data_IF_158712836103
#
_entry.id   IF_158712836103
#
_cell.length_a   1.000
_cell.length_b   1.000
_cell.length_c   1.000
_cell.angle_alpha   90.00
_cell.angle_beta   90.00
_cell.angle_gamma   90.00
#
_symmetry.space_group_name_H-M   'P 1'
#
loop_
_entity.id
_entity.type
_entity.pdbx_description
1 polymer ?
#
# COMPACT_ATOMS: atom_id res chain seq x y z
N UNK A 1 -16.83 17.04 -16.63
CA UNK A 1 -17.15 17.71 -15.31
C UNK A 1 -17.57 16.97 -14.09
N UNK A 2 -17.00 15.91 -13.96
CA UNK A 2 -17.78 15.03 -13.35
C UNK A 2 -16.75 15.70 -11.72
N UNK A 3 -17.99 16.39 -11.06
CA UNK A 3 -17.68 16.78 -9.58
C UNK A 3 -17.74 15.58 -8.59
N UNK A 4 -16.76 14.93 -7.96
CA UNK A 4 -16.06 13.97 -7.37
C UNK A 4 -17.28 15.23 -5.66
N UNK A 5 -17.82 15.15 -5.55
CA UNK A 5 -18.30 15.03 -4.41
C UNK A 5 -17.56 14.84 -3.04
N UNK A 6 -16.67 15.24 -2.82
CA UNK A 6 -16.07 14.73 -1.22
C UNK A 6 -16.97 15.58 0.01
N UNK A 7 -18.26 14.44 -0.20
CA UNK A 7 -19.40 14.95 1.40
C UNK A 7 -18.61 13.35 2.08
N UNK A 8 -18.20 13.66 3.03
CA UNK A 8 -17.43 12.25 3.55
C UNK A 8 -18.54 12.22 4.57
N UNK A 9 -19.37 11.57 4.14
CA UNK A 9 -20.27 10.20 4.55
C UNK A 9 -19.59 9.10 4.74
N UNK A 10 -18.47 8.65 5.19
CA UNK A 10 -17.76 7.40 5.21
C UNK A 10 -18.77 6.60 5.52
N UNK A 11 -19.47 5.77 4.89
CA UNK A 11 -20.40 4.24 4.88
C UNK A 11 -19.14 3.23 4.86
N UNK A 12 -18.01 3.60 5.35
CA UNK A 12 -16.62 2.70 5.26
C UNK A 12 -16.71 1.49 6.99
N UNK A 13 -17.53 2.08 7.39
CA UNK A 13 -17.24 1.61 8.93
C UNK A 13 -17.74 0.70 9.80
N UNK A 14 -18.97 0.04 8.98
CA UNK A 14 -19.65 -1.09 9.55
C UNK A 14 -19.45 -2.42 8.57
N UNK A 15 -18.77 -2.33 7.66
CA UNK A 15 -18.60 -3.55 6.25
C UNK A 15 -17.78 -4.48 6.64
N UNK A 16 -16.41 -3.94 7.34
CA UNK A 16 -15.42 -4.90 8.01
C UNK A 16 -15.88 -5.37 8.78
N UNK A 17 -16.59 -4.68 10.19
CA UNK A 17 -16.61 -5.18 11.52
C UNK A 17 -18.19 -5.96 11.22
N UNK A 18 -18.57 -6.14 10.32
CA UNK A 18 -19.66 -7.26 9.95
C UNK A 18 -19.51 -8.45 9.44
N UNK A 19 -18.04 -8.42 8.58
CA UNK A 19 -17.75 -9.81 8.43
C UNK A 19 -17.01 -10.57 8.84
N UNK A 20 -16.17 -9.51 9.74
CA UNK A 20 -15.48 -9.92 11.06
C UNK A 20 -16.81 -10.86 11.84
N UNK A 21 -17.65 -10.42 12.37
CA UNK A 21 -19.20 -11.16 12.99
C UNK A 21 -19.64 -12.07 12.74
N UNK A 22 -19.50 -11.92 11.36
CA UNK A 22 -20.28 -13.10 10.62
C UNK A 22 -19.49 -14.67 10.60
N UNK A 23 -18.41 -14.52 11.69
CA UNK A 23 -17.37 -15.92 11.21
C UNK A 23 -16.99 -16.05 9.47
N UNK A 24 -17.22 -14.84 9.13
CA UNK A 24 -16.19 -15.01 7.20
C UNK A 24 -15.13 -14.46 7.31
N UNK A 25 -14.43 -14.93 7.61
CA UNK A 25 -12.83 -14.84 7.88
C UNK A 25 -12.20 -13.97 6.64
N UNK A 26 -11.59 -12.53 7.64
CA UNK A 26 -11.06 -11.35 6.56
C UNK A 26 -9.80 -11.98 6.51
N UNK A 27 -9.35 -13.09 6.64
CA UNK A 27 -7.80 -13.46 6.17
C UNK A 27 -8.21 -14.44 4.45
N UNK A 28 -7.90 -14.95 3.79
CA UNK A 28 -7.47 -16.17 2.62
C UNK A 28 -8.28 -17.27 3.98
N UNK A 29 -9.24 -17.45 3.53
CA UNK A 29 -10.10 -18.80 4.40
C UNK A 29 -8.73 -19.81 4.62
N UNK A 30 -8.47 -20.11 6.07
CA UNK A 30 -7.15 -21.00 6.69
C UNK A 30 -7.71 -21.94 6.02
N UNK A 31 -7.21 -22.30 5.01
CA UNK A 31 -7.72 -23.86 4.11
C UNK A 31 -7.07 -24.59 5.52
N UNK A 32 -8.12 -26.06 5.54
CA UNK A 32 -7.02 -26.73 6.79
C UNK A 32 -6.25 -27.17 5.93
N UNK A 33 -5.17 -27.32 6.64
CA UNK A 33 -3.93 -28.23 5.72
C UNK A 33 -3.85 -29.29 4.77
N UNK A 34 -5.24 -29.90 4.93
CA UNK A 34 -5.32 -30.49 3.42
C UNK A 34 -5.31 -30.02 1.96
N UNK A 35 -5.71 -28.18 1.98
CA UNK A 35 -6.01 -27.62 1.19
C UNK A 35 -5.51 -26.93 1.04
N UNK A 36 -4.22 -26.69 1.41
CA UNK A 36 -2.86 -25.23 1.74
C UNK A 36 -2.69 -24.69 0.71
N UNK A 37 -2.51 -26.28 -0.22
CA UNK A 37 -1.58 -25.93 -2.07
C UNK A 37 -2.41 -26.33 -3.12
N UNK A 38 -3.86 -26.24 -2.38
CA UNK A 38 -4.80 -26.55 -3.97
C UNK A 38 -5.21 -25.92 -4.67
N UNK A 39 -4.54 -25.72 -6.18
CA UNK A 39 -5.17 -24.59 -7.23
C UNK A 39 -6.52 -24.27 -7.21
N UNK A 40 -6.92 -25.32 -6.85
CA UNK A 40 -8.94 -25.04 -7.30
C UNK A 40 -9.56 -24.26 -6.15
N UNK A 41 -9.00 -24.87 -4.69
CA UNK A 41 -9.65 -24.10 -3.71
C UNK A 41 -9.10 -22.94 -3.36
N UNK A 42 -8.37 -22.49 -3.99
CA UNK A 42 -7.24 -21.12 -4.07
C UNK A 42 -8.19 -20.86 -4.74
N UNK A 43 -8.76 -20.43 -5.93
CA UNK A 43 -9.51 -19.91 -7.10
C UNK A 43 -10.79 -19.99 -6.43
N UNK A 44 -11.70 -20.70 -5.75
CA UNK A 44 -12.72 -21.08 -5.48
C UNK A 44 -12.82 -20.12 -3.91
N UNK A 45 -11.78 -19.91 -3.15
CA UNK A 45 -11.89 -18.62 -1.97
C UNK A 45 -11.87 -17.26 -2.90
N UNK A 46 -11.05 -16.85 -3.58
CA UNK A 46 -11.31 -15.59 -4.16
C UNK A 46 -12.15 -15.19 -5.40
N UNK A 47 -13.11 -16.46 -5.92
CA UNK A 47 -14.33 -16.25 -6.49
C UNK A 47 -15.18 -15.66 -5.55
N UNK A 48 -15.42 -16.90 -4.25
CA UNK A 48 -16.11 -16.58 -3.18
C UNK A 48 -15.88 -15.07 -2.66
N UNK A 49 -14.49 -14.69 -2.71
CA UNK A 49 -14.63 -13.17 -2.26
C UNK A 49 -15.61 -12.71 -3.01
N UNK A 50 -14.90 -12.17 -4.25
CA UNK A 50 -15.43 -11.23 -5.37
C UNK A 50 -16.86 -11.29 -5.65
N UNK A 51 -17.48 -12.20 -4.91
CA UNK A 51 -19.35 -12.85 -5.37
C UNK A 51 -19.52 -12.23 -4.48
N UNK A 52 -19.33 -12.59 -2.85
CA UNK A 52 -19.72 -12.23 -2.04
C UNK A 52 -19.81 -10.80 -1.75
N UNK A 53 -18.99 -9.85 -2.06
CA UNK A 53 -18.53 -8.38 -2.01
C UNK A 53 -20.11 -7.91 -3.60
N UNK A 54 -19.78 -8.46 -4.74
CA UNK A 54 -20.82 -7.92 -5.54
C UNK A 54 -22.23 -8.09 -4.59
N UNK A 55 -22.57 -9.67 -4.30
CA UNK A 55 -23.71 -9.58 -3.62
C UNK A 55 -24.03 -8.66 -2.65
N UNK A 56 -23.08 -8.21 -1.59
CA UNK A 56 -23.48 -7.11 -0.42
C UNK A 56 -23.83 -6.19 -1.28
N UNK A 57 -22.74 -5.35 -1.87
CA UNK A 57 -23.07 -3.95 -2.85
C UNK A 57 -24.29 -4.22 -3.69
N UNK A 58 -24.54 -5.24 -3.80
CA UNK A 58 -25.34 -5.21 -5.27
C UNK A 58 -27.33 -4.38 -5.01
N UNK A 59 -27.19 -3.97 -3.77
CA UNK A 59 -28.61 -3.01 -3.93
C UNK A 59 -28.14 -1.44 -4.14
N UNK A 60 -26.59 -1.09 -4.01
CA UNK A 60 -26.42 -0.21 -4.74
C UNK A 60 -26.14 0.21 -5.48
N UNK A 61 -26.57 -0.47 -6.81
CA UNK A 61 -26.36 -0.85 -8.44
C UNK A 61 -27.71 0.34 -8.72
N UNK A 62 -28.87 0.26 -8.41
CA UNK A 62 -29.61 1.38 -8.62
C UNK A 62 -29.20 3.12 -8.54
N UNK A 63 -28.48 3.21 -7.58
CA UNK A 63 -28.04 4.51 -7.18
C UNK A 63 -27.01 4.76 -8.17
N UNK A 64 -26.41 4.39 -8.65
CA UNK A 64 -25.09 4.31 -10.52
C UNK A 64 -25.21 4.65 -10.73
N UNK A 65 -26.63 4.58 -11.84
CA UNK A 65 -27.32 4.57 -12.94
C UNK A 65 -28.06 5.95 -13.04
N UNK A 66 -28.89 5.83 -12.11
CA UNK A 66 -30.38 6.79 -12.25
C UNK A 66 -29.51 8.30 -11.21
N UNK A 67 -29.33 9.17 -12.24
CA UNK A 67 -29.20 10.64 -11.90
C UNK A 67 -29.86 11.18 -10.62
N UNK A 68 -29.42 11.70 -9.50
CA UNK A 68 -30.78 12.07 -8.44
C UNK A 68 -30.53 13.49 -8.07
N UNK A 69 -31.23 14.15 -7.92
CA UNK A 69 -31.09 16.31 -7.30
C UNK A 69 -31.10 16.24 -5.85
N UNK A 70 -29.28 16.59 -5.57
CA UNK A 70 -29.21 16.06 -4.08
C UNK A 70 -28.50 17.99 -3.71
N UNK A 71 -29.20 18.04 -2.85
CA UNK A 71 -28.32 19.42 -1.88
C UNK A 71 -27.13 18.85 -1.44
N UNK A 72 -26.37 19.63 -1.89
CA UNK A 72 -24.66 19.48 -1.18
C UNK A 72 -24.30 20.44 -0.25
N UNK A 73 -23.12 20.03 0.48
CA UNK A 73 -23.25 20.77 1.23
C UNK A 73 -22.78 22.77 1.62
N UNK A 74 -22.23 23.12 0.26
CA UNK A 74 -22.63 24.36 0.12
C UNK A 74 -23.93 24.77 -0.36
N UNK A 75 -25.50 24.52 -0.02
CA UNK A 75 -26.16 24.56 0.08
C UNK A 75 -26.84 24.58 -1.30
N UNK A 76 -26.24 24.27 -2.70
CA UNK A 76 -26.35 23.99 -4.02
C UNK A 76 -27.33 22.66 -4.09
N UNK A 77 -27.95 22.63 -5.17
CA UNK A 77 -28.51 21.78 -5.62
C UNK A 77 -27.39 20.75 -6.93
N UNK A 78 -27.33 19.77 -6.90
CA UNK A 78 -26.39 19.12 -7.87
C UNK A 78 -27.38 17.85 -8.47
N UNK A 79 -26.86 17.20 -9.89
CA UNK A 79 -27.44 16.25 -10.46
C UNK A 79 -26.29 15.21 -9.93
N UNK A 80 -26.38 14.00 -9.12
CA UNK A 80 -25.08 13.26 -8.33
C UNK A 80 -25.91 11.81 -9.40
N UNK A 81 -24.35 11.00 -9.16
CA UNK A 81 -24.79 9.41 -9.64
C UNK A 81 -24.01 9.37 -8.43
N UNK A 82 -24.25 8.31 -7.96
CA UNK A 82 -23.19 7.33 -6.83
C UNK A 82 -22.02 6.72 -7.22
N UNK A 83 -21.57 6.38 -6.85
CA UNK A 83 -20.23 5.66 -7.15
C UNK A 83 -19.18 4.73 -6.07
N UNK A 84 -18.98 3.42 -5.52
CA UNK A 84 -18.07 2.83 -4.70
C UNK A 84 -17.32 3.75 -4.62
N UNK A 85 -16.69 3.90 -3.23
CA UNK A 85 -15.78 4.70 -2.65
C UNK A 85 -14.29 3.71 -2.28
N UNK A 86 -12.86 4.55 -2.09
CA UNK A 86 -11.90 4.12 -2.26
C UNK A 86 -11.65 2.77 -1.77
N UNK A 87 -11.03 1.75 -1.76
CA UNK A 87 -10.83 0.74 -1.38
C UNK A 87 -9.27 0.77 -0.59
N UNK A 88 -9.77 0.94 0.95
CA UNK A 88 -8.22 0.73 1.21
C UNK A 88 -7.66 -0.80 1.69
N UNK A 89 -6.41 -0.84 0.86
CA UNK A 89 -5.85 -2.41 1.02
C UNK A 89 -4.59 -2.66 1.39
N UNK A 90 -4.16 -3.06 2.28
CA UNK A 90 -2.88 -3.92 1.85
C UNK A 90 -2.27 -4.12 0.49
N UNK A 91 -0.67 -4.45 0.19
CA UNK A 91 -0.30 -5.65 -1.43
C UNK A 91 -1.14 -6.76 -1.46
N UNK A 92 -1.16 -7.56 -0.34
CA UNK A 92 -1.90 -9.09 -0.82
C UNK A 92 -2.95 -8.60 -1.08
N UNK A 93 -3.69 -8.10 -0.58
CA UNK A 93 -5.48 -7.75 -0.66
C UNK A 93 -5.62 -6.91 -2.03
N UNK A 94 -4.62 -6.20 -2.14
CA UNK A 94 -4.90 -5.21 -3.31
C UNK A 94 -4.48 -6.15 -4.72
N UNK A 95 -3.68 -7.29 -4.31
CA UNK A 95 -3.78 -8.22 -5.57
C UNK A 95 -4.74 -9.22 -5.73
N UNK A 96 -5.04 -9.17 -4.14
CA UNK A 96 -7.01 -10.32 -4.34
C UNK A 96 -7.83 -9.30 -5.36
N UNK A 97 -7.75 -8.07 -4.48
CA UNK A 97 -8.99 -7.44 -5.47
C UNK A 97 -8.93 -7.18 -7.11
N UNK A 98 -7.30 -6.84 -7.32
CA UNK A 98 -6.86 -6.36 -8.50
C UNK A 98 -6.99 -7.20 -9.29
N UNK A 99 -7.25 -8.75 -8.97
CA UNK A 99 -7.02 -10.05 -9.78
C UNK A 99 -6.22 -10.29 -10.74
N UNK A 100 -4.54 -9.73 -9.59
CA UNK A 100 -2.95 -9.56 -10.71
C UNK A 100 -2.13 -10.50 -9.52
N UNK A 101 -1.34 -10.66 -10.62
CA UNK A 101 0.07 -12.21 -10.08
C UNK A 101 0.32 -11.24 -9.03
N UNK A 102 0.93 -11.95 -7.62
CA UNK A 102 1.92 -11.06 -7.06
C UNK A 102 3.10 -10.88 -7.30
N UNK A 103 3.73 -10.19 -7.25
CA UNK A 103 4.89 -9.09 -7.65
C UNK A 103 4.34 -7.77 -8.69
N UNK A 104 3.28 -8.16 -9.10
CA UNK A 104 3.01 -6.82 -10.55
C UNK A 104 2.05 -5.47 -9.97
N UNK A 105 2.29 -4.62 -10.17
CA UNK A 105 1.40 -3.39 -9.73
C UNK A 105 -0.05 -3.69 -9.86
N UNK A 106 -1.20 -3.55 -8.57
CA UNK A 106 -2.40 -3.21 -9.19
C UNK A 106 -2.98 -1.74 -10.14
N UNK A 107 -1.84 -0.63 -9.94
CA UNK A 107 -1.89 0.19 -10.35
C UNK A 107 -1.71 0.52 -12.05
N UNK A 108 -0.78 0.22 -12.11
CA UNK A 108 -0.38 0.32 -13.51
C UNK A 108 0.25 -0.93 -14.41
N UNK A 109 0.66 -1.27 -15.23
CA UNK A 109 1.11 -2.00 -16.66
C UNK A 109 2.60 -2.50 -16.24
N UNK A 110 3.31 -1.83 -15.30
CA UNK A 110 4.57 -2.37 -15.24
C UNK A 110 5.02 -3.38 -15.51
N UNK A 111 5.92 -4.18 -15.73
CA UNK A 111 6.28 -5.73 -15.61
C UNK A 111 6.86 -6.05 -14.76
N UNK A 112 6.64 -7.02 -13.90
CA UNK A 112 6.89 -7.29 -12.27
C UNK A 112 8.66 -7.60 -12.98
N UNK A 113 9.03 -7.85 -13.66
CA UNK A 113 10.73 -7.77 -13.85
C UNK A 113 11.95 -6.39 -14.42
N UNK A 114 10.19 -5.61 -14.33
CA UNK A 114 11.23 -4.17 -14.46
C UNK A 114 10.22 -2.92 -14.18
N UNK A 115 9.42 -3.28 -12.82
CA UNK A 115 8.79 -2.03 -12.01
C UNK A 115 8.59 -1.07 -12.42
N UNK A 116 10.29 -0.73 -12.28
CA UNK A 116 10.45 0.87 -12.26
C UNK A 116 10.94 1.44 -13.50
N UNK A 117 11.43 0.56 -14.48
CA UNK A 117 12.06 1.32 -15.38
C UNK A 117 11.23 1.66 -16.70
N UNK A 118 9.96 0.43 -16.60
CA UNK A 118 9.65 0.63 -17.74
C UNK A 118 8.75 2.44 -17.82
N UNK A 119 8.78 2.77 -18.74
CA UNK A 119 8.30 4.02 -19.32
C UNK A 119 7.17 4.07 -20.10
N UNK A 120 6.91 2.90 -20.51
CA UNK A 120 5.34 2.85 -21.42
C UNK A 120 4.16 2.30 -20.38
N UNK A 121 4.93 1.90 -19.38
CA UNK A 121 3.43 1.77 -18.27
C UNK A 121 2.86 2.41 -18.29
N UNK A 122 1.34 2.31 -18.52
CA UNK A 122 -0.04 2.74 -18.27
C UNK A 122 -0.56 2.27 -17.34
N UNK A 123 -1.86 3.56 -17.05
CA UNK A 123 -2.18 2.54 -16.16
C UNK A 123 -3.05 1.55 -16.63
N UNK A 124 -3.46 0.33 -15.02
CA UNK A 124 -4.29 -0.56 -15.56
C UNK A 124 -5.76 0.02 -15.26
N UNK A 125 -6.31 -0.64 -16.24
CA UNK A 125 -8.34 -0.26 -15.96
C UNK A 125 -8.59 -2.16 -16.61
N UNK A 126 -10.12 -1.65 -16.38
CA UNK A 126 -10.72 -2.84 -16.44
C UNK A 126 -10.86 -2.58 -18.27
N UNK A 127 -10.89 -1.92 -18.42
CA UNK A 127 -10.57 -1.97 -20.00
C UNK A 127 -9.35 -2.54 -20.44
N UNK A 128 -8.57 -2.03 -20.39
CA UNK A 128 -7.06 -2.82 -20.67
C UNK A 128 -7.28 -4.27 -20.25
N UNK A 129 -7.36 -4.77 -19.30
CA UNK A 129 -8.16 -6.11 -18.64
C UNK A 129 -8.97 -6.97 -19.99
N UNK A 130 -9.97 -6.25 -19.97
CA UNK A 130 -10.39 -6.75 -21.14
C UNK A 130 -10.40 -7.10 -22.56
N UNK A 131 -9.07 -5.84 -22.98
CA UNK A 131 -8.86 -6.15 -24.30
C UNK A 131 -7.89 -7.01 -24.30
N UNK A 132 -6.84 -7.00 -22.79
CA UNK A 132 -6.06 -8.32 -23.20
C UNK A 132 -6.45 -9.56 -22.80
N UNK A 133 -7.90 -9.85 -22.24
CA UNK A 133 -8.25 -11.15 -22.17
C UNK A 133 -9.10 -11.93 -23.93
N UNK A 134 -9.38 -10.72 -24.10
CA UNK A 134 -9.58 -10.87 -25.71
C UNK A 134 -8.38 -11.19 -26.67
N UNK A 135 -7.47 -10.38 -26.32
CA UNK A 135 -6.23 -10.87 -27.20
C UNK A 135 -5.81 -12.20 -26.67
N UNK A 136 -5.78 -12.52 -25.59
CA UNK A 136 -4.78 -13.97 -25.01
C UNK A 136 -6.26 -15.05 -25.43
N UNK A 137 -7.25 -15.00 -25.79
CA UNK A 137 -8.23 -15.78 -25.62
C UNK A 137 -8.57 -16.71 -24.62
N UNK A 138 -8.28 -17.86 -24.99
CA UNK A 138 -8.87 -18.97 -23.46
C UNK A 138 -6.90 -19.07 -22.85
N UNK A 139 -5.68 -18.51 -22.88
CA UNK A 139 -4.58 -19.00 -22.78
C UNK A 139 -4.34 -18.30 -21.38
N UNK A 140 -4.83 -18.73 -20.30
CA UNK A 140 -4.34 -17.95 -19.34
C UNK A 140 -3.07 -18.08 -18.81
N UNK A 141 -1.88 -18.26 -19.79
CA UNK A 141 -0.70 -18.35 -19.59
C UNK A 141 -0.19 -17.07 -20.11
N UNK A 142 -0.39 -16.65 -21.47
CA UNK A 142 -0.18 -15.32 -21.63
C UNK A 142 -0.93 -14.39 -20.73
N UNK A 143 -2.11 -14.46 -20.53
CA UNK A 143 -2.70 -13.26 -18.97
C UNK A 143 -1.71 -13.49 -17.74
N UNK A 144 -1.16 -14.75 -17.34
CA UNK A 144 -0.74 -14.87 -15.77
C UNK A 144 1.03 -14.40 -15.85
N UNK A 145 1.66 -14.69 -17.48
CA UNK A 145 3.27 -14.70 -17.19
C UNK A 145 3.31 -13.51 -18.01
N UNK A 146 2.67 -13.20 -18.87
CA UNK A 146 3.02 -11.40 -19.72
C UNK A 146 2.11 -10.20 -19.20
N UNK A 147 1.14 -10.59 -18.73
CA UNK A 147 -0.05 -9.44 -18.25
C UNK A 147 0.48 -9.50 -16.48
N UNK A 148 0.50 -10.32 -15.76
CA UNK A 148 0.11 -10.28 -14.49
C UNK A 148 -1.08 -10.25 -13.85
N UNK A 149 -2.06 -10.96 -15.05
CA UNK A 149 -4.04 -10.83 -14.76
C UNK A 149 -3.79 -12.09 -14.57
N UNK A 150 -4.84 -12.76 -13.09
CA UNK A 150 -5.50 -13.70 -12.68
C UNK A 150 -7.01 -13.88 -13.56
N UNK A 151 -6.33 -14.23 -14.74
CA UNK A 151 -7.65 -14.45 -15.96
C UNK A 151 -9.06 -15.30 -15.47
N UNK A 152 -8.94 -16.05 -14.77
CA UNK A 152 -10.01 -16.78 -14.29
C UNK A 152 -11.21 -16.55 -13.16
N UNK A 153 -11.10 -14.83 -12.48
CA UNK A 153 -11.57 -14.97 -11.81
C UNK A 153 -12.67 -13.04 -12.27
N UNK A 154 -13.55 -12.91 -12.04
CA UNK A 154 -14.19 -11.50 -12.25
C UNK A 154 -13.59 -10.90 -11.13
N UNK A 155 -13.16 -9.51 -10.63
CA UNK A 155 -13.09 -8.74 -10.09
C UNK A 155 -14.72 -8.01 -9.62
N UNK A 156 -15.11 -8.35 -8.68
CA UNK A 156 -16.23 -7.62 -8.09
C UNK A 156 -16.65 -6.57 -8.20
N UNK A 157 -15.76 -5.31 -8.78
CA UNK A 157 -16.44 -4.26 -9.50
C UNK A 157 -16.67 -4.05 -11.00
N UNK A 158 -16.48 -5.34 -11.92
CA UNK A 158 -16.46 -5.40 -13.24
C UNK A 158 -18.32 -6.14 -12.81
N UNK A 159 -18.83 -5.78 -11.71
CA UNK A 159 -20.67 -5.84 -11.92
C UNK A 159 -21.06 -4.82 -11.61
N UNK A 160 -20.40 -3.55 -11.34
CA UNK A 160 -21.25 -2.08 -11.04
C UNK A 160 -20.43 -1.40 -12.29
N UNK A 161 -21.41 -0.51 -12.36
CA UNK A 161 -21.52 0.96 -13.12
C UNK A 161 -20.09 1.66 -12.63
N UNK A 162 -18.97 2.48 -13.32
CA UNK A 162 -18.65 3.48 -13.37
C UNK A 162 -17.35 3.17 -11.84
N UNK A 163 -17.23 1.49 -11.92
CA UNK A 163 -16.30 1.04 -11.13
C UNK A 163 -15.18 0.41 -11.82
N UNK A 164 -13.69 0.87 -11.63
CA UNK A 164 -12.76 0.13 -12.06
C UNK A 164 -11.92 -0.15 -10.57
N UNK A 165 -11.46 -0.99 -10.47
CA UNK A 165 -10.77 -2.04 -9.29
C UNK A 165 -9.56 -1.26 -9.36
N UNK A 166 -8.95 -0.89 -10.29
CA UNK A 166 -7.93 -0.38 -10.55
C UNK A 166 -7.49 1.32 -10.02
N UNK A 167 -8.56 1.99 -10.36
CA UNK A 167 -8.77 3.37 -10.12
C UNK A 167 -9.27 3.40 -8.50
N UNK A 168 -10.17 2.01 -7.61
CA UNK A 168 -10.56 2.00 -6.58
C UNK A 168 -9.45 2.16 -5.43
N UNK A 169 -8.51 1.53 -5.71
CA UNK A 169 -7.59 1.28 -5.14
C UNK A 169 -7.09 2.13 -4.06
N UNK A 170 -6.60 2.95 -2.88
CA UNK A 170 -5.99 4.04 -1.93
C UNK A 170 -5.05 3.46 -1.95
N UNK A 171 -4.27 4.74 -1.58
CA UNK A 171 -2.79 4.59 -1.24
C UNK A 171 -3.27 4.18 0.28
N UNK A 172 -1.98 3.62 0.96
CA UNK A 172 -1.99 3.01 2.13
C UNK A 172 -0.53 3.18 2.66
N UNK A 173 -0.61 4.50 3.53
CA UNK A 173 0.61 4.67 4.40
C UNK A 173 1.25 3.70 4.96
N UNK A 174 0.25 3.03 5.77
CA UNK A 174 0.40 2.20 6.62
C UNK A 174 1.57 0.71 6.15
N UNK A 175 0.97 0.04 5.79
CA UNK A 175 1.85 -1.02 4.74
C UNK A 175 2.31 -0.66 3.94
N UNK A 176 2.74 0.31 3.12
CA UNK A 176 2.71 0.54 1.62
C UNK A 176 4.21 1.62 2.37
N UNK A 177 4.43 2.56 3.00
CA UNK A 177 5.57 3.22 3.39
C UNK A 177 5.81 2.76 4.94
N UNK A 178 5.42 2.80 5.82
CA UNK A 178 5.83 2.80 7.12
C UNK A 178 6.24 1.41 7.31
N UNK A 179 5.09 0.08 7.42
CA UNK A 179 5.67 -1.11 7.58
C UNK A 179 6.46 -1.74 6.30
N UNK A 180 6.09 -1.58 4.63
CA UNK A 180 6.35 -1.46 3.93
C UNK A 180 7.97 -1.30 3.33
N UNK A 181 8.21 -0.15 3.16
CA UNK A 181 9.47 0.55 2.39
C UNK A 181 10.49 0.84 3.52
N UNK A 182 10.03 1.45 4.61
CA UNK A 182 10.43 2.18 5.50
C UNK A 182 11.33 0.86 6.31
N UNK A 183 10.43 -0.01 7.26
CA UNK A 183 10.59 -1.36 8.18
C UNK A 183 11.07 -2.46 7.15
N UNK A 184 10.38 -2.74 6.48
CA UNK A 184 10.52 -4.33 6.09
C UNK A 184 11.71 -4.52 4.93
N UNK A 185 11.79 -2.94 4.58
CA UNK A 185 13.23 -2.88 3.66
C UNK A 185 14.06 -1.80 4.33
N UNK A 186 13.97 -0.69 4.03
CA UNK A 186 15.50 0.24 4.05
C UNK A 186 16.09 0.17 5.48
N UNK A 187 14.77 0.03 6.16
CA UNK A 187 15.71 -0.73 7.88
C UNK A 187 16.16 -2.11 7.69
N UNK A 188 15.85 -3.33 7.49
CA UNK A 188 16.22 -4.54 7.08
C UNK A 188 17.66 -4.31 6.33
N UNK A 189 17.67 -4.07 5.12
CA UNK A 189 18.79 -3.71 4.49
C UNK A 189 19.93 -2.96 5.04
N UNK A 190 19.61 -2.05 5.88
CA UNK A 190 21.07 -1.25 7.12
C UNK A 190 21.59 -2.53 7.73
N UNK A 191 20.42 -3.69 8.14
CA UNK A 191 21.13 -4.42 9.04
C UNK A 191 21.79 -5.69 7.95
N UNK A 192 21.66 -5.93 6.76
CA UNK A 192 22.10 -6.51 6.09
C UNK A 192 23.19 -6.02 5.34
N UNK A 193 23.17 -4.86 5.26
CA UNK A 193 24.40 -4.34 5.06
C UNK A 193 25.79 -4.26 5.72
N UNK A 194 25.43 -4.08 7.05
CA UNK A 194 26.36 -3.93 8.47
C UNK A 194 26.91 -5.25 8.94
N UNK A 195 26.04 -6.83 8.44
CA UNK A 195 25.93 -7.99 8.36
C UNK A 195 27.00 -8.19 7.31
N UNK A 196 26.76 -7.90 6.22
CA UNK A 196 28.10 -8.16 4.91
C UNK A 196 29.30 -7.38 5.50
N UNK A 197 29.40 -6.14 5.97
CA UNK A 197 30.81 -5.54 5.46
C UNK A 197 31.45 -5.77 7.01
N UNK A 198 30.67 -6.00 8.11
CA UNK A 198 31.60 -5.94 9.63
C UNK A 198 31.35 -7.41 9.65
N UNK A 199 30.88 -8.77 8.97
CA UNK A 199 30.45 -9.77 10.05
C UNK A 199 29.18 -9.74 11.04
N UNK A 200 28.83 -11.21 11.44
CA UNK A 200 27.87 -11.24 12.39
C UNK A 200 27.94 -10.59 14.04
N UNK A 201 29.33 -10.60 14.24
CA UNK A 201 29.94 -10.55 15.28
C UNK A 201 30.19 -8.50 15.48
N UNK A 202 30.62 -7.92 14.15
CA UNK A 202 31.10 -6.50 14.21
C UNK A 202 30.03 -5.59 13.98
N UNK A 203 28.71 -6.46 12.92
CA UNK A 203 27.39 -6.05 13.03
C UNK A 203 26.89 -5.67 14.61
N UNK A 204 26.61 -6.54 14.93
CA UNK A 204 25.88 -6.47 16.61
C UNK A 204 26.86 -5.40 17.49
N UNK A 205 27.99 -5.11 17.53
CA UNK A 205 28.41 -4.02 17.84
C UNK A 205 27.98 -2.59 17.52
N UNK A 206 28.25 -2.69 16.11
CA UNK A 206 27.35 -1.26 15.40
C UNK A 206 26.10 -1.18 15.83
N UNK A 207 24.99 -2.28 15.86
CA UNK A 207 23.44 -2.49 15.74
C UNK A 207 23.81 -2.01 17.66
N UNK A 208 24.29 -2.37 18.67
CA UNK A 208 24.16 -1.65 19.83
C UNK A 208 24.64 -0.32 19.79
N UNK A 209 25.00 0.27 19.19
CA UNK A 209 25.84 1.68 19.26
C UNK A 209 24.61 2.72 18.81
N UNK A 210 24.12 1.94 17.54
CA UNK A 210 23.01 2.40 17.17
C UNK A 210 21.70 2.22 18.04
N UNK A 211 21.57 1.27 18.86
CA UNK A 211 20.23 1.60 19.70
C UNK A 211 20.40 2.22 20.75
N UNK A 212 22.01 2.12 21.50
CA UNK A 212 22.55 3.50 21.99
C UNK A 212 22.06 4.87 21.93
N UNK A 213 22.40 5.28 20.48
CA UNK A 213 22.05 6.57 19.93
C UNK A 213 20.45 6.78 20.00
N UNK A 214 19.88 5.63 19.36
CA UNK A 214 18.07 5.72 19.72
C UNK A 214 17.76 6.56 21.14
N UNK A 215 18.34 5.44 21.91
CA UNK A 215 17.98 5.46 23.44
C UNK A 215 18.05 6.53 24.26
N UNK A 216 19.37 7.22 23.35
CA UNK A 216 20.12 8.63 23.87
C UNK A 216 19.12 10.17 23.47
N UNK A 217 18.11 10.11 22.53
CA UNK A 217 17.13 10.57 22.08
C UNK A 217 16.79 11.57 23.17
N UNK A 218 16.77 12.66 23.14
CA UNK A 218 16.15 13.67 24.14
C UNK A 218 14.41 13.43 24.26
N UNK A 219 14.07 13.32 25.39
CA UNK A 219 12.16 13.24 25.45
C UNK A 219 11.51 14.92 24.24
N UNK A 220 11.03 14.42 23.91
CA UNK A 220 10.14 15.22 23.13
C UNK A 220 8.07 14.65 23.25
N UNK A 221 7.80 16.04 23.40
CA UNK A 221 5.95 15.29 23.11
C UNK A 221 5.78 15.16 21.99
N UNK A 222 5.36 14.02 22.23
CA UNK A 222 4.82 12.90 21.03
C UNK A 222 5.56 11.91 20.42
N UNK A 223 6.98 11.73 20.74
CA UNK A 223 7.95 11.05 20.25
C UNK A 223 7.92 9.51 21.55
N UNK A 224 7.78 8.80 20.68
CA UNK A 224 7.66 7.48 22.11
C UNK A 224 9.57 7.19 22.10
N UNK A 225 9.85 6.69 23.42
CA UNK A 225 11.06 6.29 23.76
C UNK A 225 11.10 5.08 23.37
N UNK A 226 12.57 4.70 23.28
CA UNK A 226 12.72 3.32 23.34
C UNK A 226 14.27 2.73 24.33
N UNK A 227 13.81 2.80 25.65
CA UNK A 227 14.73 2.71 26.19
C UNK A 227 15.98 1.36 25.82
N UNK A 228 15.20 0.15 24.96
CA UNK A 228 16.05 -0.68 24.41
C UNK A 228 16.66 -0.54 23.53
N UNK A 229 16.21 0.11 22.71
CA UNK A 229 16.80 0.20 21.27
C UNK A 229 16.02 -0.62 20.23
N UNK A 230 16.80 -0.95 18.96
CA UNK A 230 16.50 -1.59 17.80
C UNK A 230 15.70 -2.95 18.43
N UNK A 231 15.94 -3.63 19.22
CA UNK A 231 15.64 -5.40 19.53
C UNK A 231 14.48 -5.58 20.11
N UNK A 232 12.77 -5.21 19.63
CA UNK A 232 12.04 -5.08 19.45
C UNK A 232 11.64 -6.85 19.16
N UNK A 233 10.99 -7.65 19.74
CA UNK A 233 10.23 -8.73 19.52
C UNK A 233 9.21 -9.26 18.32
N UNK A 234 8.60 -7.83 18.22
CA UNK A 234 7.36 -7.52 17.33
C UNK A 234 7.43 -6.13 17.68
N UNK A 235 7.49 -5.52 15.96
CA UNK A 235 7.34 -3.68 15.68
C UNK A 235 5.53 -3.65 15.54
N UNK A 236 5.26 -2.57 16.58
CA UNK A 236 3.69 -2.37 15.58
C UNK A 236 4.00 -1.11 15.18
N UNK A 237 3.14 -0.74 14.31
CA UNK A 237 3.49 0.62 13.43
C UNK A 237 3.51 2.08 14.34
N UNK A 238 3.14 2.21 14.84
CA UNK A 238 3.81 3.38 15.76
C UNK A 238 5.06 3.31 16.02
N UNK A 239 5.72 1.93 16.88
CA UNK A 239 6.70 1.91 16.85
C UNK A 239 7.72 2.46 15.58
N UNK A 240 7.10 1.75 14.26
CA UNK A 240 7.99 2.10 13.33
C UNK A 240 8.09 3.70 13.02
N UNK A 241 6.63 4.13 13.41
CA UNK A 241 6.80 5.83 12.95
C UNK A 241 7.52 7.03 14.13
N UNK A 242 7.61 6.05 14.91
CA UNK A 242 8.56 6.31 16.30
C UNK A 242 9.80 6.33 15.86
N UNK A 243 10.88 5.54 15.33
CA UNK A 243 11.53 4.90 14.59
C UNK A 243 12.11 6.05 13.54
N UNK A 244 11.47 5.97 12.56
CA UNK A 244 11.30 7.49 11.14
C UNK A 244 12.15 8.62 11.63
N UNK A 245 11.75 8.94 13.21
CA UNK A 245 12.01 10.47 13.38
C UNK A 245 13.64 10.41 14.22
N UNK A 246 14.10 9.54 14.06
CA UNK A 246 15.05 9.12 15.34
C UNK A 246 16.15 8.43 14.46
N UNK A 247 16.04 7.73 13.13
CA UNK A 247 16.29 6.81 12.57
C UNK A 247 17.92 7.49 11.77
N UNK A 248 17.74 8.37 11.02
CA UNK A 248 19.02 9.12 10.35
C UNK A 248 20.22 9.30 10.93
N UNK A 249 19.91 10.23 12.43
CA UNK A 249 21.10 10.45 13.18
C UNK A 249 22.02 8.88 14.07
N UNK A 250 21.06 8.49 14.17
CA UNK A 250 21.91 6.97 14.44
C UNK A 250 22.49 6.36 13.84
N UNK A 251 22.52 6.42 12.13
CA UNK A 251 22.82 5.37 10.82
C UNK A 251 24.09 6.17 11.21
N UNK A 252 24.37 7.63 10.89
CA UNK A 252 25.11 8.07 10.20
C UNK A 252 26.51 7.69 11.03
N UNK A 253 27.47 7.63 9.99
CA UNK A 253 28.96 7.37 10.58
C UNK A 253 29.14 6.07 10.50
N UNK A 254 27.90 5.04 10.94
CA UNK A 254 27.76 3.63 10.77
C UNK A 254 28.05 3.33 9.16
N UNK A 255 27.34 3.71 7.88
CA UNK A 255 26.67 3.41 7.09
C UNK A 255 27.11 4.26 6.08
N UNK A 256 27.22 3.96 4.59
CA UNK A 256 27.73 4.92 3.56
C UNK A 256 27.05 6.35 3.79
N UNK A 257 27.25 7.22 3.18
CA UNK A 257 26.32 8.50 3.16
C UNK A 257 25.14 8.11 1.98
N UNK A 258 25.78 7.96 0.92
CA UNK A 258 24.54 7.10 0.08
C UNK A 258 23.30 7.04 1.10
N UNK A 259 23.73 5.82 1.70
CA UNK A 259 22.37 5.48 2.48
C UNK A 259 21.52 6.16 3.23
N UNK A 260 22.07 7.04 3.94
CA UNK A 260 21.51 8.21 4.73
C UNK A 260 21.02 9.19 3.62
N UNK A 261 21.56 9.50 2.97
CA UNK A 261 20.93 10.60 1.91
C UNK A 261 19.55 9.36 1.17
N UNK A 262 19.36 8.14 0.90
CA UNK A 262 18.57 7.67 0.23
C UNK A 262 17.17 7.40 1.39
N UNK A 263 17.16 7.27 2.77
CA UNK A 263 16.80 7.60 3.98
C UNK A 263 16.24 8.99 3.77
N UNK A 264 16.92 9.56 4.04
CA UNK A 264 16.32 11.70 4.22
C UNK A 264 15.68 11.58 3.04
N UNK A 265 15.90 11.47 1.92
CA UNK A 265 14.94 11.78 0.93
C UNK A 265 13.76 11.03 0.95
N UNK A 266 13.52 9.43 1.41
CA UNK A 266 12.88 8.30 1.84
C UNK A 266 11.58 9.21 2.94
N UNK A 267 12.40 9.85 3.73
CA UNK A 267 11.48 10.37 5.18
C UNK A 267 11.06 11.77 4.48
N UNK A 268 11.54 12.31 3.66
CA UNK A 268 11.35 13.72 3.20
C UNK A 268 9.99 13.46 2.56
N UNK A 269 10.00 12.78 1.51
CA UNK A 269 8.56 11.99 1.12
C UNK A 269 7.83 11.82 1.99
N UNK A 270 8.21 11.10 2.49
CA UNK A 270 7.33 10.32 3.88
C UNK A 270 6.49 11.74 4.36
N UNK A 271 7.18 12.38 5.55
CA UNK A 271 7.26 13.68 5.51
C UNK A 271 5.64 14.40 4.69
N UNK A 272 6.02 14.67 3.17
CA UNK A 272 5.22 15.66 2.97
C UNK A 272 3.81 14.94 2.62
N UNK A 273 3.93 13.41 2.26
CA UNK A 273 2.58 12.44 1.57
C UNK A 273 1.71 12.27 3.03
N UNK A 274 2.19 12.95 4.47
CA UNK A 274 1.53 12.68 5.58
C UNK A 274 1.17 14.27 5.55
N UNK A 275 1.24 15.37 5.12
CA UNK A 275 0.37 16.33 5.29
C UNK A 275 -0.86 16.74 5.40
N UNK A 276 -2.13 17.35 5.95
CA UNK A 276 -3.38 17.39 5.92
C UNK A 276 -3.65 18.10 4.79
N UNK A 277 -3.21 19.30 3.94
CA UNK A 277 -3.45 20.11 2.84
C UNK A 277 -2.13 19.87 2.27
N UNK A 278 -2.46 19.65 1.35
CA UNK A 278 -1.32 19.51 0.00
C UNK A 278 -1.71 20.45 -1.37
N UNK A 279 -1.08 20.87 -1.44
CA UNK A 279 -0.67 22.40 -2.75
C UNK A 279 0.27 21.73 -4.31
N UNK A 280 0.22 22.38 -4.87
CA UNK A 280 0.71 21.50 -6.52
C UNK A 280 1.94 22.12 -6.06
N UNK A 281 2.94 23.09 -5.37
CA UNK A 281 3.98 22.90 -5.04
C UNK A 281 4.15 21.82 -3.74
N UNK A 282 3.46 21.49 -3.15
CA UNK A 282 3.86 20.32 -2.07
C UNK A 282 3.90 18.73 -3.19
N UNK A 283 2.78 18.56 -4.28
CA UNK A 283 3.12 17.77 -5.22
C UNK A 283 4.42 17.35 -5.78
N UNK A 284 4.90 18.86 -6.14
CA UNK A 284 6.47 19.13 -7.08
C UNK A 284 7.41 18.21 -6.36
N UNK A 285 7.50 19.28 -4.83
CA UNK A 285 8.24 18.50 -3.42
C UNK A 285 8.01 16.93 -3.33
N UNK A 286 7.05 16.49 -3.64
CA UNK A 286 6.58 15.04 -3.30
C UNK A 286 7.28 14.13 -4.52
N UNK A 287 7.25 14.61 -6.00
CA UNK A 287 8.02 14.25 -6.84
C UNK A 287 9.65 14.43 -6.61
N UNK A 288 10.02 15.33 -6.21
CA UNK A 288 11.36 15.47 -6.37
C UNK A 288 12.12 14.92 -4.59
N UNK A 289 11.74 14.84 -4.13
CA UNK A 289 11.67 13.63 -3.31
C UNK A 289 11.63 12.20 -3.25
N UNK A 290 11.03 11.98 -4.04
CA UNK A 290 11.07 10.74 -4.52
C UNK A 290 11.83 10.20 -5.92
N UNK A 291 12.33 11.00 -6.34
CA UNK A 291 13.32 11.14 -7.84
C UNK A 291 14.49 10.85 -6.88
N UNK A 292 14.89 11.86 -5.70
CA UNK A 292 16.48 11.81 -4.81
C UNK A 292 15.95 10.64 -4.13
N UNK A 293 15.29 9.82 -4.00
CA UNK A 293 15.23 8.77 -3.35
C UNK A 293 15.43 7.20 -4.29
N UNK A 294 14.95 7.47 -5.29
CA UNK A 294 15.37 6.68 -6.26
C UNK A 294 16.89 6.50 -6.77
N UNK A 295 17.63 7.85 -6.97
CA UNK A 295 18.96 8.05 -7.44
C UNK A 295 19.65 7.28 -5.97
N UNK A 296 19.48 8.02 -4.71
CA UNK A 296 20.60 7.11 -3.81
C UNK A 296 20.34 5.94 -3.27
N UNK A 297 18.84 5.34 -3.65
CA UNK A 297 19.06 3.78 -3.45
C UNK A 297 19.29 2.91 -4.23
N UNK A 298 20.45 3.35 -5.05
CA UNK A 298 21.34 2.43 -6.05
C UNK A 298 22.19 2.10 -4.84
N UNK A 299 22.53 2.35 -4.11
CA UNK A 299 23.60 2.36 -3.04
C UNK A 299 23.44 1.40 -2.33
N UNK A 300 21.97 0.58 -2.05
CA UNK A 300 21.66 -0.70 -1.66
C UNK A 300 21.82 -2.05 -2.54
N UNK A 301 22.31 -1.83 -4.18
CA UNK A 301 22.59 -2.55 -5.32
C UNK A 301 24.27 -2.22 -5.25
N UNK A 302 24.71 -1.54 -5.34
CA UNK A 302 26.37 -1.14 -5.74
C UNK A 302 26.87 -1.88 -3.78
N UNK A 303 26.71 -1.83 -3.32
CA UNK A 303 26.91 -2.40 -2.10
C UNK A 303 26.42 -3.97 -1.49
N UNK A 304 26.20 -4.26 -2.94
CA UNK A 304 25.71 -5.91 -2.82
C UNK A 304 24.73 -6.54 -1.95
N UNK A 305 23.69 -5.39 -1.39
CA UNK A 305 22.70 -5.53 -0.48
C UNK A 305 21.60 -6.54 -0.68
N UNK A 306 21.21 -5.90 -2.49
CA UNK A 306 19.87 -6.17 -2.93
C UNK A 306 20.15 -5.83 -4.19
N UNK A 307 19.35 -7.25 -4.82
CA UNK A 307 19.60 -7.66 -6.58
C UNK A 307 19.12 -6.55 -7.39
N UNK A 308 17.54 -6.29 -6.78
CA UNK A 308 17.17 -5.59 -7.47
C UNK A 308 15.74 -4.71 -7.24
N UNK A 309 15.50 -3.56 -7.38
CA UNK A 309 13.80 -3.08 -7.07
C UNK A 309 12.44 -3.91 -7.55
N UNK A 310 12.73 -4.91 -7.50
CA UNK A 310 10.84 -5.48 -8.03
C UNK A 310 10.75 -5.72 -6.66
N UNK A 311 9.87 -4.75 -6.30
CA UNK A 311 9.21 -4.49 -5.09
C UNK A 311 8.14 -3.90 -5.13
N UNK A 312 6.88 -3.99 -5.23
CA UNK A 312 5.63 -3.51 -5.49
C UNK A 312 5.32 -2.41 -4.21
N UNK A 313 5.85 -2.85 -3.27
CA UNK A 313 5.31 -1.54 -2.17
C UNK A 313 6.19 -0.38 -2.43
N UNK A 314 7.57 -0.31 -2.44
CA UNK A 314 8.52 0.61 -3.36
C UNK A 314 7.78 1.45 -4.89
N UNK A 315 7.19 0.38 -5.48
CA UNK A 315 6.81 0.98 -6.87
C UNK A 315 5.53 1.46 -6.53
N UNK A 316 5.16 0.80 -5.83
CA UNK A 316 3.45 2.05 -5.52
C UNK A 316 3.64 3.61 -4.99
N UNK A 317 5.36 3.31 -4.62
CA UNK A 317 5.54 5.39 -3.90
C UNK A 317 5.33 6.42 -5.64
N UNK A 318 5.29 5.86 -6.69
CA UNK A 318 5.22 6.57 -7.89
C UNK A 318 3.82 7.10 -8.17
N UNK A 319 3.09 6.18 -7.69
CA UNK A 319 1.91 6.65 -7.74
C UNK A 319 0.98 7.83 -6.86
N UNK A 320 1.40 8.27 -5.52
CA UNK A 320 0.97 8.91 -4.66
C UNK A 320 0.98 9.66 -4.88
N UNK A 321 1.20 11.16 -6.05
CA UNK A 321 1.32 11.80 -7.04
C UNK A 321 -0.60 12.29 -7.14
N UNK A 322 -0.65 10.95 -8.22
CA UNK A 322 -1.65 11.21 -8.57
C UNK A 322 -2.85 10.57 -7.68
N UNK A 323 -2.54 9.93 -6.51
CA UNK A 323 -3.51 9.47 -5.66
C UNK A 323 -4.22 10.41 -5.06
N UNK A 324 -3.03 11.29 -4.46
CA UNK A 324 -3.92 12.38 -3.81
C UNK A 324 -4.60 13.41 -4.65
N UNK A 325 -4.15 13.46 -5.73
CA UNK A 325 -5.05 13.89 -6.83
C UNK A 325 -6.46 13.37 -6.92
N UNK A 326 -6.37 12.21 -7.04
CA UNK A 326 -7.44 11.92 -6.79
C UNK A 326 -9.02 11.79 -5.56
N UNK A 327 -8.11 11.45 -4.54
CA UNK A 327 -8.62 11.44 -3.27
C UNK A 327 -8.51 11.85 -2.02
N UNK A 328 -7.50 12.93 -2.54
CA UNK A 328 -7.24 13.89 -1.33
C UNK A 328 -6.31 13.49 -0.24
N UNK A 329 -6.21 13.80 0.41
CA UNK A 329 -4.95 14.08 1.64
C UNK A 329 -4.74 12.58 2.30
N UNK A 330 -3.51 11.36 2.19
CA UNK A 330 -3.45 9.82 2.46
C UNK A 330 -4.04 9.22 4.00
N UNK A 331 -3.91 10.41 4.68
CA UNK A 331 -3.67 10.58 6.02
C UNK A 331 -5.15 10.12 6.35
N UNK A 332 -6.50 10.50 5.66
CA UNK A 332 -7.84 10.19 5.77
C UNK A 332 -7.99 8.72 4.84
N UNK A 333 -7.31 8.36 4.01
CA UNK A 333 -7.64 7.11 3.63
C UNK A 333 -6.01 5.75 4.15
N UNK A 334 -5.49 6.22 5.21
CA UNK A 334 -4.75 5.04 5.74
C UNK A 334 -5.73 3.98 6.71
N UNK A 335 -5.29 2.39 6.25
CA UNK A 335 -5.43 1.47 6.88
C UNK A 335 -5.18 1.84 8.77
N UNK A 336 -3.89 2.53 9.00
CA UNK A 336 -3.93 2.73 10.61
C UNK A 336 -5.67 3.18 11.07
N UNK A 337 -6.72 3.71 10.54
CA UNK A 337 -7.92 4.22 10.87
C UNK A 337 -8.52 2.31 11.29
N UNK A 338 -8.57 1.80 10.05
CA UNK A 338 -9.30 0.32 10.93
C UNK A 338 -8.43 -0.11 11.58
N UNK A 339 -7.24 -0.40 11.65
CA UNK A 339 -6.27 -0.73 12.61
C UNK A 339 -6.55 -0.96 14.01
N UNK A 340 -6.54 0.41 14.05
CA UNK A 340 -6.83 1.07 15.81
C UNK A 340 -8.46 0.45 16.05
N UNK A 341 -9.33 0.35 15.39
CA UNK A 341 -10.37 -0.07 15.47
C UNK A 341 -10.25 -1.83 15.42
N UNK A 342 -9.71 -2.44 15.06
CA UNK A 342 -9.42 -3.26 15.28
C UNK A 342 -9.05 -4.01 16.72
N UNK A 343 -8.15 -3.55 16.92
CA UNK A 343 -7.66 -3.21 18.17
C UNK A 343 -8.93 -3.58 19.49
N UNK A 344 -9.90 -2.71 19.52
CA UNK A 344 -10.87 -3.01 20.20
C UNK A 344 -11.87 -3.82 20.43
N UNK A 345 -12.39 -4.16 18.92
CA UNK A 345 -12.95 -5.06 18.95
C UNK A 345 -12.70 -6.97 18.66
N UNK A 346 -11.29 -6.69 19.06
CA UNK A 346 -11.11 -8.31 18.90
C UNK A 346 -10.02 -8.06 20.46
N UNK A 347 -9.32 -7.27 21.19
CA UNK A 347 -9.38 -7.44 22.30
C UNK A 347 -9.93 -7.21 23.51
N UNK A 348 -11.47 -6.16 23.01
CA UNK A 348 -12.52 -6.51 24.19
C UNK A 348 -13.69 -6.34 23.43
N UNK A 349 -13.72 -7.47 23.16
CA UNK A 349 -15.16 -7.83 22.81
C UNK A 349 -16.75 -7.35 23.13
#
# INVERSE_FOLDING_TARGET
>A
MSAVLTGTHFLSLDFLQFLKRTRLPAAPLSADKKHEDDVNFRKFCRQLFHSSLAHILGSLKPWMTKVRIIRCADGHFRRVIFGLGPYIANYPEQALLACIVSGWCAKCTANAKNLDADISAILCSHEHTESVRVLAGDDLNILWDGYGIVGDIIPFTAYFPHTDIHELLSPDLLHQIIKGTFKDHLVAWVGDYLQLVHGEAGAKVILADIDRRISATPSFPGLRRFPEGWGFKQWTGDDSKALMKVYLPAISGHVPQQMVCALSAFLKFCYLVRQFELTEDTLAAIDTALDRFHVEREIFITSGVQKDFLLPRQHSLKHYRRLIQEFGAPNSLCSSITESKHIKAVKEP
#
